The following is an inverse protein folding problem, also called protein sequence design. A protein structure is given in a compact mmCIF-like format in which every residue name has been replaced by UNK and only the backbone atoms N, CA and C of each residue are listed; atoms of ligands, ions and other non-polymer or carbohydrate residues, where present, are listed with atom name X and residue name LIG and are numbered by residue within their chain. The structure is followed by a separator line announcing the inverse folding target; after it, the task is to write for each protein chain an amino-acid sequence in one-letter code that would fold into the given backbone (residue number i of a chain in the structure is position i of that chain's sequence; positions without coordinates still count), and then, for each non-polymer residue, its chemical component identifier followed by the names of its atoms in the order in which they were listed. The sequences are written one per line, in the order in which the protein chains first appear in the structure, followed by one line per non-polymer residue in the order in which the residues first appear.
data_IF_520836941779
#
_entry.id   IF_520836941779
#
_cell.length_a   1.000
_cell.length_b   1.000
_cell.length_c   1.000
_cell.angle_alpha   90.00
_cell.angle_beta   90.00
_cell.angle_gamma   90.00
#
_symmetry.space_group_name_H-M   'P 1'
#
loop_
_entity.id
_entity.type
_entity.pdbx_description
1 polymer ?
#
# COMPACT_ATOMS: atom_id res chain seq x y z
N UNK A 1 4.39 -33.26 16.36
CA UNK A 1 4.44 -32.03 17.04
C UNK A 1 5.73 -30.97 16.57
N UNK A 2 6.82 -31.47 16.93
CA UNK A 2 8.12 -30.82 16.76
C UNK A 2 8.57 -30.23 15.63
N UNK A 3 8.44 -31.80 14.09
CA UNK A 3 8.28 -30.62 13.28
C UNK A 3 7.60 -29.84 12.13
N UNK A 4 6.22 -29.67 13.33
CA UNK A 4 5.33 -28.74 12.52
C UNK A 4 5.69 -27.23 12.90
N UNK A 5 6.29 -27.53 14.57
CA UNK A 5 6.62 -26.05 15.40
C UNK A 5 7.92 -25.27 14.23
N UNK A 6 8.85 -26.53 14.06
CA UNK A 6 9.90 -26.05 13.01
C UNK A 6 9.40 -25.53 11.42
N UNK A 7 8.71 -25.96 10.76
CA UNK A 7 8.04 -25.35 9.63
C UNK A 7 7.23 -24.52 9.80
N UNK A 8 6.67 -23.87 10.80
CA UNK A 8 5.96 -22.99 11.42
C UNK A 8 7.06 -21.24 11.55
N UNK A 9 8.18 -21.81 12.05
CA UNK A 9 9.08 -20.92 12.47
C UNK A 9 9.37 -20.69 11.42
N UNK A 10 9.97 -21.46 10.40
CA UNK A 10 10.83 -21.40 9.17
C UNK A 10 9.86 -20.35 8.00
N UNK A 11 8.45 -20.62 8.66
CA UNK A 11 7.58 -20.07 7.60
C UNK A 11 7.37 -18.22 7.92
N UNK A 12 7.17 -18.09 9.66
CA UNK A 12 7.18 -17.06 9.89
C UNK A 12 8.31 -16.03 9.91
N UNK A 13 9.68 -16.94 10.10
CA UNK A 13 11.13 -16.11 10.06
C UNK A 13 11.02 -15.58 8.17
N UNK A 14 10.59 -16.65 7.70
CA UNK A 14 10.62 -15.58 6.22
C UNK A 14 9.39 -14.94 5.29
N UNK A 15 8.37 -14.60 6.22
CA UNK A 15 7.37 -13.55 6.47
C UNK A 15 8.27 -12.27 6.60
N UNK A 16 9.38 -12.45 7.81
CA UNK A 16 9.67 -10.87 8.29
C UNK A 16 10.92 -10.50 7.27
N UNK A 17 10.99 -11.78 6.79
CA UNK A 17 12.48 -11.19 5.19
C UNK A 17 11.89 -10.46 4.26
N UNK A 18 10.52 -10.39 3.82
CA UNK A 18 9.90 -9.76 2.52
C UNK A 18 10.32 -8.61 2.39
N UNK A 19 11.21 -7.81 3.27
CA UNK A 19 11.77 -6.34 3.15
C UNK A 19 12.68 -6.53 2.09
N UNK A 20 13.29 -5.97 1.14
CA UNK A 20 14.75 -5.95 0.18
C UNK A 20 15.59 -4.93 0.71
N UNK A 21 16.88 -5.67 1.09
CA UNK A 21 17.81 -5.00 1.54
C UNK A 21 18.61 -4.67 0.33
N UNK A 22 19.42 -3.77 0.24
CA UNK A 22 20.42 -2.91 -0.81
C UNK A 22 21.83 -2.97 0.38
N UNK A 23 22.63 -4.06 -0.27
CA UNK A 23 24.20 -3.84 0.36
C UNK A 23 24.55 -3.16 0.28
N UNK A 24 25.20 -1.90 0.92
CA UNK A 24 26.60 -1.13 0.47
C UNK A 24 28.11 -1.60 0.95
N UNK A 25 28.69 -1.14 -0.18
CA UNK A 25 30.13 -1.42 0.01
C UNK A 25 30.99 0.17 0.13
N UNK A 26 31.89 0.13 0.58
CA UNK A 26 33.25 0.53 1.04
C UNK A 26 34.47 0.02 -0.66
N UNK A 27 34.67 1.23 -1.26
CA UNK A 27 35.55 0.87 -2.11
C UNK A 27 37.38 1.62 -1.43
N UNK A 28 38.18 0.24 -1.15
CA UNK A 28 39.10 0.13 -0.99
C UNK A 28 40.38 0.02 -1.66
N UNK A 29 41.65 0.78 -2.13
CA UNK A 29 42.12 0.75 -2.86
C UNK A 29 41.68 0.15 -4.54
N UNK A 30 40.76 1.17 -4.72
CA UNK A 30 40.47 0.98 -6.04
C UNK A 30 39.37 -0.47 -6.00
N UNK A 31 38.98 -1.31 -5.17
CA UNK A 31 38.60 -2.18 -4.62
C UNK A 31 36.91 -2.53 -4.14
N UNK A 32 36.26 -3.14 -4.18
CA UNK A 32 35.32 -3.27 -3.90
C UNK A 32 34.73 -4.95 -3.05
N UNK A 33 34.93 -5.35 -2.23
CA UNK A 33 34.69 -6.95 -1.30
C UNK A 33 33.86 -6.96 -1.47
N UNK A 34 32.55 -7.90 -2.11
CA UNK A 34 31.54 -8.12 -1.74
C UNK A 34 31.09 -9.04 -0.81
N UNK A 35 32.39 -9.66 0.10
CA UNK A 35 31.92 -10.81 1.28
C UNK A 35 32.11 -9.72 2.15
N UNK A 36 32.07 -8.49 2.44
CA UNK A 36 32.07 -7.78 3.54
C UNK A 36 31.50 -6.34 3.30
N UNK A 37 30.58 -6.57 3.53
CA UNK A 37 29.36 -5.13 3.57
C UNK A 37 29.53 -4.71 4.21
N UNK A 38 29.34 -3.12 4.41
CA UNK A 38 29.58 -2.16 5.05
C UNK A 38 28.39 -2.31 6.12
N UNK A 39 27.36 -2.76 5.54
CA UNK A 39 25.99 -2.74 5.95
C UNK A 39 24.68 -2.80 5.00
N UNK A 40 23.34 -2.61 5.22
CA UNK A 40 22.48 -2.78 4.37
C UNK A 40 21.60 -1.56 4.60
N UNK A 41 21.07 -1.39 3.67
CA UNK A 41 19.72 -0.17 3.33
C UNK A 41 18.61 -0.92 3.13
N UNK A 42 17.55 -0.65 4.27
CA UNK A 42 16.25 -0.66 4.17
C UNK A 42 15.52 -0.07 3.34
N UNK A 43 13.99 -0.59 2.32
CA UNK A 43 13.71 0.19 1.08
C UNK A 43 13.14 1.73 2.01
N UNK A 44 13.24 1.61 3.17
CA UNK A 44 12.80 3.14 3.65
C UNK A 44 14.23 3.91 3.48
N UNK A 45 15.12 3.71 3.74
CA UNK A 45 16.34 4.57 4.01
C UNK A 45 16.45 5.25 2.55
N UNK A 46 17.03 6.83 2.50
CA UNK A 46 17.10 7.76 1.41
C UNK A 46 18.35 7.14 0.73
N UNK A 47 18.39 7.06 -0.70
CA UNK A 47 19.42 7.20 -1.08
C UNK A 47 19.67 8.15 -2.23
N UNK A 48 20.65 8.32 -2.66
CA UNK A 48 20.63 9.40 -4.09
C UNK A 48 21.69 9.06 -4.66
N UNK A 49 21.65 8.53 -5.70
CA UNK A 49 22.86 8.43 -7.09
C UNK A 49 23.90 9.16 -7.14
N UNK A 50 25.10 8.94 -7.50
CA UNK A 50 26.56 9.96 -7.61
C UNK A 50 26.56 10.17 -8.72
N UNK A 51 27.39 10.93 -9.34
CA UNK A 51 28.12 10.62 -10.73
C UNK A 51 28.89 9.76 -10.88
N UNK A 52 28.93 8.98 -12.05
CA UNK A 52 29.37 7.61 -12.34
C UNK A 52 31.09 7.99 -12.46
N UNK A 53 32.24 8.05 -11.95
CA UNK A 53 33.60 8.12 -12.03
C UNK A 53 34.11 7.99 -13.53
N UNK A 54 34.86 8.88 -13.99
CA UNK A 54 35.40 8.65 -15.48
C UNK A 54 36.50 7.75 -15.63
N UNK A 55 36.61 6.81 -16.91
CA UNK A 55 37.50 6.11 -16.57
C UNK A 55 38.60 6.44 -17.38
N UNK A 56 40.29 5.93 -17.13
CA UNK A 56 41.46 7.18 -17.23
C UNK A 56 42.49 5.62 -18.42
N UNK A 57 42.32 6.43 -19.62
CA UNK A 57 42.67 5.73 -20.74
C UNK A 57 44.16 6.21 -21.09
N UNK A 58 45.08 5.17 -21.02
CA UNK A 58 46.29 5.65 -21.43
C UNK A 58 46.71 5.33 -22.39
N UNK A 59 47.20 6.68 -23.19
CA UNK A 59 47.27 7.17 -24.66
C UNK A 59 49.05 6.88 -24.55
N UNK A 60 49.37 6.23 -25.76
CA UNK A 60 50.96 6.53 -25.86
C UNK A 60 51.15 7.22 -26.96
N UNK A 61 52.05 7.98 -26.78
CA UNK A 61 52.31 8.83 -28.47
C UNK A 61 53.95 8.59 -28.05
N UNK A 62 54.29 8.98 -29.37
CA UNK A 62 56.03 9.26 -29.65
C UNK A 62 55.98 10.48 -30.24
N UNK A 63 56.96 11.42 -29.13
CA UNK A 63 57.46 12.43 -29.27
C UNK A 63 58.44 12.16 -30.04
N UNK A 64 58.99 13.71 -31.23
CA UNK A 64 60.26 13.13 -31.70
C UNK A 64 61.44 14.45 -30.87
N UNK A 65 61.72 13.84 -29.86
CA UNK A 65 62.95 14.91 -29.05
C UNK A 65 65.14 14.80 -29.47
N UNK A 66 64.60 15.88 -29.56
CA UNK A 66 66.50 15.90 -30.15
C UNK A 66 67.35 16.36 -29.24
N UNK A 67 68.43 15.15 -29.24
CA UNK A 67 69.46 14.94 -28.56
C UNK A 67 70.52 15.56 -29.01
N UNK A 68 71.46 15.63 -28.29
CA UNK A 68 72.47 16.11 -29.20
C UNK A 68 73.53 15.50 -29.00
N UNK A 69 74.15 14.74 -29.86
CA UNK A 69 75.14 13.27 -29.67
C UNK A 69 76.52 13.73 -30.24
N UNK A 70 77.70 13.99 -29.52
CA UNK A 70 78.71 13.79 -29.89
C UNK A 70 79.76 13.24 -31.24
N UNK A 71 79.58 13.28 -32.00
CA UNK A 71 80.37 12.64 -33.03
C UNK A 71 82.07 12.59 -32.88
N UNK A 72 82.33 10.98 -33.54
CA UNK A 72 83.96 11.18 -33.11
C UNK A 72 84.87 12.08 -33.76
N UNK A 73 84.27 13.13 -34.43
CA UNK A 73 85.30 14.23 -34.97
C UNK A 73 85.04 15.43 -33.93
N UNK A 74 84.56 15.17 -32.62
CA UNK A 74 84.26 16.52 -31.82
C UNK A 74 83.33 17.38 -31.75
N UNK A 75 82.75 17.30 -33.01
CA UNK A 75 81.97 18.03 -33.11
C UNK A 75 79.95 17.23 -32.63
N UNK A 76 79.19 18.54 -32.25
CA UNK A 76 77.97 17.71 -31.68
C UNK A 76 76.84 17.68 -33.18
N UNK A 77 75.99 16.88 -32.96
CA UNK A 77 75.21 16.71 -34.31
C UNK A 77 73.64 15.99 -33.43
N UNK A 78 72.85 16.61 -33.97
CA UNK A 78 71.71 16.98 -33.35
C UNK A 78 71.03 15.54 -34.12
N UNK A 79 70.73 14.67 -33.06
CA UNK A 79 69.82 13.28 -33.75
C UNK A 79 68.20 13.60 -32.88
N UNK A 80 67.31 13.36 -33.76
CA UNK A 80 66.01 13.24 -33.36
C UNK A 80 66.14 11.27 -32.72
N UNK A 81 65.50 11.25 -31.88
CA UNK A 81 65.06 10.50 -30.77
C UNK A 81 63.55 10.26 -30.30
N UNK A 82 63.00 8.78 -30.92
CA UNK A 82 61.44 9.01 -30.49
C UNK A 82 61.18 8.64 -29.17
N UNK A 83 61.00 9.40 -28.10
CA UNK A 83 60.59 8.74 -26.38
C UNK A 83 58.82 8.68 -26.62
N UNK A 84 58.81 7.88 -26.04
CA UNK A 84 57.59 7.47 -25.57
C UNK A 84 57.05 8.49 -24.34
N UNK A 85 56.11 8.85 -24.68
CA UNK A 85 55.45 9.75 -23.68
C UNK A 85 53.56 9.24 -23.41
N UNK A 86 53.26 8.85 -22.37
CA UNK A 86 52.28 8.41 -21.52
C UNK A 86 51.19 9.94 -21.00
N UNK A 87 50.06 9.85 -21.94
CA UNK A 87 49.06 10.94 -21.31
C UNK A 87 48.00 9.58 -21.06
N UNK A 88 47.06 10.52 -19.95
CA UNK A 88 46.08 9.96 -19.47
C UNK A 88 44.63 10.87 -19.78
N UNK A 89 43.49 10.28 -20.51
CA UNK A 89 42.47 11.05 -20.72
C UNK A 89 41.36 10.22 -20.10
N UNK A 90 40.26 11.43 -19.42
CA UNK A 90 39.53 10.96 -19.04
C UNK A 90 37.88 10.76 -19.59
N UNK A 91 37.79 9.75 -19.88
CA UNK A 91 36.76 9.27 -20.84
C UNK A 91 35.44 8.41 -19.77
N UNK A 92 34.20 9.09 -20.63
CA UNK A 92 33.04 8.48 -20.00
C UNK A 92 33.02 6.79 -20.42
N UNK A 93 32.39 6.34 -19.15
CA UNK A 93 32.66 4.43 -19.17
C UNK A 93 31.92 3.95 -20.07
N UNK A 94 32.06 3.24 -21.28
CA UNK A 94 31.73 2.09 -22.58
C UNK A 94 30.52 1.51 -22.23
N UNK A 95 30.21 0.62 -21.12
CA UNK A 95 29.52 -0.01 -20.32
C UNK A 95 29.17 0.08 -19.03
N UNK A 96 27.76 0.16 -18.60
CA UNK A 96 27.11 0.42 -17.43
C UNK A 96 27.70 -0.27 -16.52
N UNK A 97 28.22 0.97 -15.12
CA UNK A 97 29.18 -0.01 -14.25
C UNK A 97 28.55 -1.02 -13.35
N UNK A 98 29.35 -2.01 -13.03
CA UNK A 98 28.32 -3.10 -12.29
C UNK A 98 28.48 -2.60 -10.61
N UNK A 99 29.19 -1.30 -10.42
CA UNK A 99 28.63 -0.94 -8.95
C UNK A 99 28.82 0.51 -9.35
N UNK A 100 27.63 1.13 -8.85
CA UNK A 100 27.47 2.84 -8.66
C UNK A 100 27.92 3.34 -7.27
N UNK A 101 28.27 4.96 -7.70
CA UNK A 101 28.38 5.55 -5.83
C UNK A 101 27.17 5.86 -5.69
N UNK A 102 26.64 5.84 -4.19
CA UNK A 102 25.69 6.71 -3.97
C UNK A 102 25.79 7.54 -2.87
N UNK A 103 25.29 8.65 -2.31
CA UNK A 103 25.22 8.75 -0.89
C UNK A 103 23.86 8.45 -0.01
N UNK A 104 23.94 7.91 0.89
CA UNK A 104 23.10 7.56 2.29
C UNK A 104 23.71 7.90 3.80
N UNK A 105 22.52 6.77 4.00
CA UNK A 105 22.90 7.22 6.01
C UNK A 105 24.55 6.77 6.45
N UNK A 106 25.37 6.00 5.40
CA UNK A 106 26.36 5.85 5.14
C UNK A 106 27.59 6.30 4.68
N UNK A 107 27.17 7.63 4.32
CA UNK A 107 27.99 8.68 3.60
C UNK A 107 28.06 8.50 2.03
N UNK A 108 28.94 8.30 1.63
CA UNK A 108 29.69 8.46 0.17
C UNK A 108 29.94 6.76 0.26
N UNK A 109 29.28 5.66 -0.93
CA UNK A 109 29.60 4.19 -0.42
C UNK A 109 28.98 3.55 -2.23
N UNK A 110 29.40 2.68 -1.86
CA UNK A 110 29.00 1.62 -3.77
C UNK A 110 27.98 0.75 -3.66
N UNK A 111 26.95 0.60 -4.63
CA UNK A 111 26.18 -0.62 -4.50
C UNK A 111 26.00 -0.92 -5.86
N UNK A 112 25.88 -2.21 -5.93
CA UNK A 112 25.20 -2.79 -7.42
C UNK A 112 24.26 -2.58 -7.87
N UNK A 113 24.53 -2.23 -9.66
CA UNK A 113 23.80 -1.17 -10.43
C UNK A 113 22.15 -2.22 -10.14
N UNK A 114 22.79 -3.51 -10.44
CA UNK A 114 21.24 -4.40 -10.39
C UNK A 114 20.07 -4.13 -9.42
N UNK A 115 21.19 -4.60 -7.79
CA UNK A 115 20.36 -3.72 -7.02
C UNK A 115 19.91 -2.56 -6.16
N UNK A 116 20.89 -1.83 -7.36
CA UNK A 116 20.13 0.00 -6.94
C UNK A 116 18.61 -0.09 -7.72
N UNK A 117 18.83 -0.60 -9.06
CA UNK A 117 17.81 -0.35 -10.15
C UNK A 117 15.99 -1.09 -9.44
N UNK A 118 16.54 -2.17 -8.63
CA UNK A 118 15.23 -2.99 -7.95
C UNK A 118 15.22 -2.08 -6.64
N UNK A 119 16.02 -1.81 -6.07
CA UNK A 119 15.57 -0.77 -4.71
C UNK A 119 15.29 0.60 -4.82
N UNK A 120 15.52 0.92 -6.16
CA UNK A 120 14.84 2.21 -6.94
C UNK A 120 13.20 2.32 -7.12
N UNK A 121 13.06 1.20 -8.09
CA UNK A 121 11.84 0.67 -8.12
C UNK A 121 10.84 0.51 -7.06
N UNK A 122 11.08 -0.57 -5.71
CA UNK A 122 10.53 -0.57 -4.52
C UNK A 122 10.63 0.75 -3.33
N UNK A 123 11.30 1.55 -3.75
CA UNK A 123 11.43 2.60 -2.95
C UNK A 123 10.01 4.01 -3.56
N UNK A 124 10.06 4.00 -4.79
CA UNK A 124 9.20 4.22 -5.68
C UNK A 124 8.01 3.79 -5.52
N UNK A 125 7.15 2.43 -5.19
CA UNK A 125 6.55 2.01 -4.68
C UNK A 125 5.69 2.10 -2.99
N UNK A 126 4.89 3.00 -3.08
CA UNK A 126 4.13 3.86 -1.45
C UNK A 126 3.25 2.78 -1.42
N UNK A 127 3.11 1.53 -1.83
CA UNK A 127 1.98 0.39 -1.92
C UNK A 127 2.28 -0.25 -0.91
N UNK A 128 1.39 -0.37 0.48
CA UNK A 128 1.40 -0.73 1.65
C UNK A 128 0.73 0.05 2.82
N UNK A 129 1.21 -0.68 4.20
CA UNK A 129 0.31 -0.25 5.27
C UNK A 129 1.31 0.87 5.98
N UNK A 130 0.64 1.92 6.48
CA UNK A 130 1.33 3.38 7.33
C UNK A 130 0.40 3.20 8.44
N UNK A 131 1.33 2.90 9.96
CA UNK A 131 0.15 3.06 10.68
C UNK A 131 1.19 4.28 11.91
N UNK A 132 -0.25 4.59 12.72
CA UNK A 132 0.22 5.19 14.32
C UNK A 132 0.30 4.66 15.16
N UNK A 133 0.19 5.28 16.47
CA UNK A 133 -0.57 4.71 17.49
C UNK A 133 -1.66 4.44 17.64
N UNK A 134 -2.78 5.09 16.72
CA UNK A 134 -4.14 5.04 16.52
C UNK A 134 -5.12 4.59 15.27
N UNK A 135 -4.10 4.72 14.77
CA UNK A 135 -4.77 4.33 12.96
C UNK A 135 -3.64 3.81 12.44
N UNK A 136 -4.02 3.52 11.10
CA UNK A 136 -3.28 2.99 10.13
C UNK A 136 -3.62 3.64 8.44
N UNK A 137 -2.91 3.99 7.69
CA UNK A 137 -3.19 4.13 6.07
C UNK A 137 -3.10 3.08 5.07
N UNK A 138 -3.34 2.51 4.42
CA UNK A 138 -3.25 1.02 3.35
C UNK A 138 -3.34 2.19 2.08
N UNK A 139 -2.40 1.70 1.31
CA UNK A 139 -2.01 2.58 -0.09
C UNK A 139 -2.01 1.22 -0.88
N UNK A 140 -3.19 1.12 -1.94
CA UNK A 140 -2.68 -0.04 -2.80
C UNK A 140 -2.54 0.66 -4.28
N UNK A 141 -1.60 0.39 -5.17
CA UNK A 141 -1.62 0.87 -6.31
C UNK A 141 -2.60 -0.23 -7.16
N UNK A 142 -2.94 0.22 -8.36
CA UNK A 142 -4.02 -0.21 -9.53
C UNK A 142 -3.27 -1.45 -10.33
N UNK A 143 -3.74 -2.75 -10.43
CA UNK A 143 -2.99 -3.51 -10.97
C UNK A 143 -2.16 -3.01 -12.46
N UNK A 144 -3.62 -2.21 -13.22
CA UNK A 144 -3.65 -1.96 -14.17
C UNK A 144 -3.25 -0.34 -14.52
N UNK A 145 -2.59 0.06 -13.23
CA UNK A 145 -2.17 1.58 -13.28
C UNK A 145 -1.40 1.94 -12.70
N UNK A 146 0.51 2.05 -12.79
CA UNK A 146 1.18 2.47 -11.44
C UNK A 146 0.54 3.70 -10.60
N UNK A 147 -0.04 4.26 -11.61
CA UNK A 147 -0.10 6.04 -10.99
C UNK A 147 -1.34 6.00 -10.29
N UNK A 148 -2.87 4.95 -10.10
CA UNK A 148 -3.84 5.38 -9.56
C UNK A 148 -3.23 4.30 -8.37
N UNK A 149 -4.39 4.69 -7.25
CA UNK A 149 -3.93 4.06 -5.85
C UNK A 149 -5.66 4.07 -5.32
N UNK A 150 -5.78 2.69 -4.78
CA UNK A 150 -7.02 2.69 -4.03
C UNK A 150 -6.62 3.10 -2.17
N UNK A 151 -6.75 3.86 -1.83
CA UNK A 151 -6.48 4.19 0.05
C UNK A 151 -7.68 4.12 0.35
N UNK A 152 -6.78 3.63 1.93
CA UNK A 152 -7.96 3.26 2.73
C UNK A 152 -7.43 4.16 4.05
N UNK A 153 -8.34 5.04 4.82
CA UNK A 153 -7.63 5.38 5.92
C UNK A 153 -8.56 4.89 7.35
N UNK A 154 -7.97 4.50 8.16
CA UNK A 154 -8.52 4.13 9.85
C UNK A 154 -7.48 4.58 10.66
N UNK A 155 -8.18 5.61 11.21
CA UNK A 155 -7.91 5.81 12.74
C UNK A 155 -9.06 5.82 13.72
N UNK A 156 -8.78 4.98 15.09
CA UNK A 156 -9.48 5.15 16.75
C UNK A 156 -9.24 3.61 16.57
N UNK A 157 -9.73 3.37 17.52
CA UNK A 157 -9.89 1.92 18.64
C UNK A 157 -11.02 0.93 18.35
N UNK A 158 -11.14 0.03 18.03
CA UNK A 158 -12.35 -1.22 18.41
C UNK A 158 -14.00 -0.84 17.65
N UNK A 159 -14.87 -0.55 18.10
CA UNK A 159 -16.03 0.28 17.03
C UNK A 159 -16.14 1.87 16.98
N UNK A 160 -15.40 2.46 17.78
CA UNK A 160 -15.12 3.83 17.43
C UNK A 160 -13.80 4.33 16.28
N UNK A 161 -14.06 4.09 14.82
CA UNK A 161 -12.94 3.96 14.21
C UNK A 161 -13.45 4.91 12.73
N UNK A 162 -13.06 5.87 13.22
CA UNK A 162 -13.09 6.93 11.67
C UNK A 162 -12.35 6.57 10.36
N UNK A 163 -13.14 5.94 9.51
CA UNK A 163 -12.76 5.38 8.32
C UNK A 163 -13.35 6.03 6.91
N UNK A 164 -11.99 5.77 6.04
CA UNK A 164 -12.55 5.97 4.42
C UNK A 164 -12.11 5.27 3.84
N UNK A 165 -12.33 4.75 2.71
CA UNK A 165 -11.93 4.08 1.32
C UNK A 165 -12.15 4.84 0.15
N UNK A 166 -10.79 5.09 -0.81
CA UNK A 166 -11.14 5.93 -1.68
C UNK A 166 -10.51 5.22 -3.06
N UNK A 167 -11.04 4.99 -4.04
CA UNK A 167 -10.84 4.08 -4.56
C UNK A 167 -10.22 5.14 -5.92
N UNK A 168 -9.17 4.45 -6.58
CA UNK A 168 -8.66 5.29 -8.19
C UNK A 168 -8.06 6.89 -7.89
N UNK A 169 -7.88 7.12 -7.18
CA UNK A 169 -6.75 8.44 -6.82
C UNK A 169 -5.61 8.77 -7.67
N UNK A 170 -5.65 9.44 -8.55
CA UNK A 170 -4.38 9.74 -9.01
C UNK A 170 -3.06 10.29 -8.56
N UNK A 171 -1.85 9.56 -8.05
CA UNK A 171 -0.98 10.10 -7.71
C UNK A 171 0.08 11.73 -8.28
N UNK A 172 -0.35 12.57 -7.84
CA UNK A 172 0.26 13.44 -8.39
C UNK A 172 1.74 13.60 -7.47
N UNK A 173 3.07 13.83 -8.20
CA UNK A 173 4.27 14.40 -7.64
C UNK A 173 3.99 15.80 -7.61
N UNK A 174 4.50 16.47 -6.53
CA UNK A 174 4.46 18.06 -6.31
C UNK A 174 5.67 18.21 -4.68
N UNK A 175 6.78 19.06 -5.54
CA UNK A 175 8.19 18.97 -4.73
C UNK A 175 8.76 17.94 -3.75
N UNK A 176 8.76 16.67 -4.65
CA UNK A 176 8.78 15.51 -4.10
C UNK A 176 7.87 15.01 -3.31
N UNK A 177 6.82 15.19 -2.89
CA UNK A 177 5.79 14.36 -2.32
C UNK A 177 5.06 13.86 -3.63
N UNK A 178 4.10 12.56 -2.79
CA UNK A 178 2.99 12.33 -3.68
C UNK A 178 2.18 13.00 -3.01
N UNK A 179 1.16 13.55 -3.67
CA UNK A 179 -0.07 13.70 -2.86
C UNK A 179 -1.32 13.08 -3.83
N UNK A 180 -2.61 12.93 -2.96
CA UNK A 180 -3.81 12.05 -3.66
C UNK A 180 -4.96 13.07 -2.73
N UNK A 181 -5.77 13.39 -3.85
CA UNK A 181 -7.06 14.81 -3.34
C UNK A 181 -8.18 13.33 -3.87
N UNK A 182 -9.16 13.31 -2.68
CA UNK A 182 -10.25 12.77 -2.68
C UNK A 182 -11.60 14.10 -2.05
N UNK A 183 -12.53 13.50 -2.94
CA UNK A 183 -13.77 15.17 -2.46
C UNK A 183 -15.17 14.37 -3.01
N UNK A 184 -15.38 14.24 -2.33
CA UNK A 184 -17.44 14.11 -2.78
C UNK A 184 -18.56 15.12 -1.01
N UNK A 185 -19.75 14.66 -1.12
CA UNK A 185 -20.42 15.83 -0.85
C UNK A 185 -20.05 16.41 0.54
N UNK A 186 -19.46 17.44 1.18
CA UNK A 186 -19.76 18.02 2.22
C UNK A 186 -18.05 16.89 3.20
N UNK A 187 -17.55 16.14 1.81
CA UNK A 187 -15.73 15.66 2.66
C UNK A 187 -14.99 15.91 1.12
N UNK A 188 -13.72 16.12 1.87
CA UNK A 188 -12.62 16.13 0.80
C UNK A 188 -11.73 16.21 2.27
N UNK A 189 -10.55 14.59 1.40
CA UNK A 189 -9.25 14.26 1.99
C UNK A 189 -8.46 14.34 1.56
N UNK A 190 -6.97 14.78 1.98
CA UNK A 190 -6.06 15.11 1.17
C UNK A 190 -5.09 14.09 1.80
N UNK A 191 -4.31 13.42 0.81
CA UNK A 191 -3.07 12.44 1.37
C UNK A 191 -1.87 12.85 0.78
N UNK A 192 -0.63 13.07 1.94
CA UNK A 192 0.54 13.66 1.27
C UNK A 192 1.98 12.42 1.48
N UNK A 193 2.10 11.72 0.68
CA UNK A 193 3.42 11.32 0.94
C UNK A 193 4.69 11.48 1.16
N UNK A 194 5.43 11.37 2.32
CA UNK A 194 7.02 12.10 1.79
C UNK A 194 7.90 11.07 2.99
N UNK A 195 9.11 10.82 2.08
CA UNK A 195 9.79 10.02 2.88
C UNK A 195 9.40 9.09 3.37
N UNK A 196 8.25 8.43 2.85
CA UNK A 196 7.41 7.03 3.79
C UNK A 196 6.91 7.52 4.76
N UNK A 197 6.85 8.21 5.27
CA UNK A 197 5.58 8.99 6.22
C UNK A 197 4.40 9.48 5.27
N UNK A 198 3.34 9.34 6.02
CA UNK A 198 1.72 9.40 5.25
C UNK A 198 1.28 10.42 6.35
N UNK A 199 0.69 11.81 5.67
CA UNK A 199 -0.13 12.61 6.18
C UNK A 199 -1.75 12.77 5.67
N UNK A 200 -2.48 12.84 6.30
CA UNK A 200 -3.74 13.05 6.23
C UNK A 200 -4.33 14.39 6.81
N UNK A 201 -5.41 15.06 5.83
CA UNK A 201 -5.71 16.13 6.15
C UNK A 201 -7.29 15.82 5.76
N UNK A 202 -7.84 16.61 6.62
CA UNK A 202 -9.66 16.86 6.29
C UNK A 202 -10.04 17.78 6.27
N UNK A 203 -10.96 18.39 5.36
CA UNK A 203 -12.26 19.45 5.56
C UNK A 203 -13.64 18.78 5.38
N UNK A 204 -14.34 18.93 5.65
CA UNK A 204 -15.83 18.64 6.14
C UNK A 204 -15.11 17.29 6.86
N UNK A 205 -15.92 16.06 6.53
CA UNK A 205 -16.07 15.00 7.09
C UNK A 205 -16.39 14.36 8.28
N UNK A 206 -17.26 15.43 8.88
CA UNK A 206 -17.93 14.41 10.36
C UNK A 206 -18.37 13.69 10.14
N UNK A 207 -19.38 13.61 9.16
CA UNK A 207 -19.85 12.20 8.89
C UNK A 207 -19.08 11.00 9.35
N UNK A 208 -17.59 11.08 8.53
CA UNK A 208 -16.85 9.85 9.15
C UNK A 208 -16.14 9.82 10.41
N UNK A 209 -16.38 10.86 10.98
CA UNK A 209 -15.32 10.79 12.14
C UNK A 209 -15.93 9.59 13.44
N UNK A 210 -15.58 9.51 14.07
CA UNK A 210 -16.16 8.36 15.43
C UNK A 210 -15.37 8.87 16.63
N UNK A 211 -16.46 9.68 17.61
CA UNK A 211 -15.93 10.15 18.83
C UNK A 211 -15.02 11.29 18.64
N UNK A 212 -13.54 10.91 19.51
CA UNK A 212 -12.84 11.86 19.18
C UNK A 212 -11.64 11.81 17.95
N UNK A 213 -12.05 10.55 17.20
CA UNK A 213 -11.10 10.28 15.95
C UNK A 213 -11.85 10.77 14.81
N UNK A 214 -10.79 11.32 13.97
CA UNK A 214 -11.10 11.77 12.61
C UNK A 214 -10.15 11.18 11.67
N UNK A 215 -10.23 11.21 10.49
CA UNK A 215 -9.74 10.57 9.25
C UNK A 215 -8.19 11.73 9.34
N UNK A 216 -8.03 12.54 9.94
CA UNK A 216 -6.81 13.94 9.65
C UNK A 216 -5.96 12.79 10.84
N UNK A 217 -4.81 12.69 10.12
CA UNK A 217 -3.84 12.05 11.52
C UNK A 217 -2.18 12.01 10.42
N UNK A 218 -1.12 11.44 11.40
CA UNK A 218 0.35 11.29 10.84
C UNK A 218 0.65 9.70 11.52
N UNK A 219 1.09 9.35 9.80
CA UNK A 219 1.04 8.03 10.17
C UNK A 219 2.87 7.48 9.55
N UNK A 220 4.06 7.89 10.74
CA UNK A 220 5.07 7.84 10.69
C UNK A 220 5.94 6.49 10.23
N UNK A 221 5.33 5.08 10.20
CA UNK A 221 6.01 4.18 10.26
C UNK A 221 5.68 3.59 9.00
N UNK A 222 6.00 2.68 8.34
CA UNK A 222 5.71 2.13 7.08
C UNK A 222 5.91 0.25 7.45
N UNK A 223 4.89 -0.24 7.10
CA UNK A 223 4.63 -1.97 7.51
C UNK A 223 4.86 -2.67 6.44
N UNK A 224 5.27 -1.91 5.36
CA UNK A 224 4.76 -2.67 4.19
C UNK A 224 3.96 -3.38 3.34
N UNK A 225 4.09 -4.39 2.41
CA UNK A 225 2.19 -5.34 2.00
C UNK A 225 2.66 -6.13 2.73
N UNK A 226 1.74 -6.07 3.79
CA UNK A 226 1.41 -6.88 4.83
C UNK A 226 -0.13 -7.70 4.14
N UNK A 227 -0.27 -9.14 4.21
CA UNK A 227 -1.27 -9.63 4.14
C UNK A 227 -2.28 -9.15 4.98
N UNK A 228 -3.19 -8.82 5.18
CA UNK A 228 -3.92 -8.66 6.17
C UNK A 228 -5.57 -9.14 6.22
N UNK A 229 -5.36 -9.76 7.06
CA UNK A 229 -6.07 -10.99 7.82
C UNK A 229 -6.97 -9.79 8.83
N UNK A 230 -8.59 -10.04 8.20
CA UNK A 230 -9.54 -8.94 9.05
C UNK A 230 -10.29 -9.99 9.91
N UNK A 231 -10.04 -9.12 10.94
CA UNK A 231 -10.66 -10.26 12.57
C UNK A 231 -11.98 -8.85 12.56
N UNK A 232 -13.08 -9.72 12.70
CA UNK A 232 -14.13 -9.17 13.12
C UNK A 232 -15.02 -9.37 14.13
N UNK A 233 -14.10 -8.23 15.38
CA UNK A 233 -14.60 -8.38 16.77
C UNK A 233 -16.02 -7.65 16.51
N UNK A 234 -16.85 -7.79 16.60
CA UNK A 234 -18.46 -7.38 17.30
C UNK A 234 -19.18 -7.69 17.88
N UNK A 235 -20.33 -7.10 18.84
CA UNK A 235 -20.88 -7.60 19.94
C UNK A 235 -22.14 -8.35 18.63
N UNK A 236 -22.54 -9.40 19.38
CA UNK A 236 -23.93 -10.05 18.98
C UNK A 236 -25.11 -8.97 19.07
N UNK A 237 -25.54 -8.91 17.96
CA UNK A 237 -27.16 -8.16 17.87
C UNK A 237 -28.22 -9.33 16.63
N UNK A 238 -29.61 -9.05 17.33
CA UNK A 238 -30.67 -9.80 16.85
C UNK A 238 -31.35 -8.86 16.94
N UNK A 239 -32.21 -8.88 15.94
CA UNK A 239 -33.42 -7.89 15.43
C UNK A 239 -34.54 -8.51 14.69
N UNK A 240 -36.03 -8.39 14.80
CA UNK A 240 -37.10 -9.30 14.29
C UNK A 240 -37.63 -8.02 13.55
N UNK A 241 -38.05 -8.35 12.18
CA UNK A 241 -38.68 -7.73 11.47
C UNK A 241 -40.16 -8.29 10.70
N UNK A 242 -41.26 -8.16 11.31
CA UNK A 242 -42.36 -8.36 10.38
C UNK A 242 -42.56 -8.05 8.88
N UNK A 243 -42.11 -7.09 8.49
CA UNK A 243 -42.17 -6.91 7.12
C UNK A 243 -40.65 -6.31 6.99
N UNK A 244 -40.08 -6.07 5.36
CA UNK A 244 -39.12 -5.76 4.87
C UNK A 244 -39.11 -5.00 3.43
N UNK A 245 -38.31 -4.35 3.28
CA UNK A 245 -38.27 -3.31 1.93
C UNK A 245 -38.09 -4.40 1.14
N UNK A 246 -38.48 -4.98 -0.11
CA UNK A 246 -37.62 -5.83 -1.16
C UNK A 246 -37.39 -4.63 -2.31
N UNK A 247 -36.24 -4.65 -3.40
CA UNK A 247 -35.99 -3.77 -3.92
C UNK A 247 -35.19 -4.89 -5.22
N UNK A 248 -35.75 -5.37 -5.95
CA UNK A 248 -35.26 -6.10 -7.24
C UNK A 248 -34.30 -5.73 -7.91
N UNK A 249 -34.23 -4.07 -7.99
CA UNK A 249 -33.15 -3.70 -8.79
C UNK A 249 -33.10 -2.36 -8.48
N UNK A 250 -32.24 -1.52 -7.10
CA UNK A 250 -32.23 0.06 -7.03
C UNK A 250 -33.25 0.22 -6.20
N UNK A 251 -32.80 1.35 -5.49
CA UNK A 251 -34.26 1.73 -4.47
C UNK A 251 -35.40 2.28 -5.08
N UNK A 252 -35.48 2.55 -6.19
CA UNK A 252 -36.76 3.10 -6.97
C UNK A 252 -37.93 2.12 -7.26
N UNK A 253 -37.17 0.54 -6.68
CA UNK A 253 -38.57 -0.73 -6.76
C UNK A 253 -38.11 -1.20 -5.41
N UNK A 254 -38.10 -0.13 -4.54
CA UNK A 254 -38.57 -0.80 -2.95
C UNK A 254 -40.33 -1.48 -2.90
N UNK A 255 -40.64 -2.54 -2.96
CA UNK A 255 -41.81 -2.97 -1.89
C UNK A 255 -41.76 -3.93 -0.59
N UNK A 256 -42.60 -2.65 0.31
CA UNK A 256 -42.59 -3.43 1.56
C UNK A 256 -43.35 -5.19 1.43
N UNK A 257 -42.45 -6.01 2.04
CA UNK A 257 -42.69 -7.48 2.04
C UNK A 257 -43.17 -7.86 3.05
N UNK A 258 -43.53 -9.37 3.34
CA UNK A 258 -44.04 -9.68 4.33
C UNK A 258 -43.06 -11.27 3.94
N UNK A 259 -41.73 -11.82 4.64
CA UNK A 259 -41.64 -13.14 4.50
C UNK A 259 -42.69 -14.11 4.41
N UNK A 260 -42.43 -15.52 2.95
CA UNK A 260 -43.24 -16.25 3.35
C UNK A 260 -43.76 -17.05 4.28
N UNK A 261 -42.55 -17.30 5.57
CA UNK A 261 -41.98 -18.23 6.49
C UNK A 261 -42.44 -16.96 7.47
N UNK A 262 -42.80 -16.12 7.74
CA UNK A 262 -43.03 -14.92 9.18
C UNK A 262 -41.98 -13.81 9.11
N UNK A 263 -42.24 -13.98 10.90
CA UNK A 263 -41.48 -12.86 10.84
C UNK A 263 -39.90 -13.15 10.66
N UNK A 264 -39.02 -12.27 10.11
CA UNK A 264 -37.29 -12.36 9.96
C UNK A 264 -36.81 -11.92 10.85
N UNK A 265 -35.67 -13.30 11.23
CA UNK A 265 -34.97 -13.18 12.52
C UNK A 265 -33.48 -12.76 11.69
N UNK A 266 -32.74 -11.05 12.07
CA UNK A 266 -31.50 -11.37 11.47
C UNK A 266 -30.71 -10.95 12.98
N UNK A 267 -29.73 -12.06 12.75
CA UNK A 267 -28.85 -12.66 13.81
C UNK A 267 -27.44 -12.28 13.64
N UNK A 268 -26.57 -10.96 13.93
CA UNK A 268 -25.19 -11.22 13.70
C UNK A 268 -24.53 -11.57 15.33
N UNK A 269 -23.43 -12.48 14.94
CA UNK A 269 -22.88 -13.58 16.08
C UNK A 269 -21.32 -13.04 16.34
N UNK A 270 -21.40 -12.60 17.59
CA UNK A 270 -20.00 -12.70 18.28
C UNK A 270 -19.38 -14.13 18.40
N UNK A 271 -19.68 -15.30 18.61
CA UNK A 271 -19.14 -16.71 18.72
C UNK A 271 -19.23 -17.24 17.04
N UNK A 272 -19.46 -16.55 16.12
CA UNK A 272 -19.22 -16.95 14.82
C UNK A 272 -18.24 -16.54 14.11
N UNK A 273 -17.60 -15.58 15.03
CA UNK A 273 -16.43 -15.13 13.79
C UNK A 273 -16.79 -14.44 12.69
N UNK A 274 -18.21 -13.23 12.86
CA UNK A 274 -18.64 -12.17 12.12
C UNK A 274 -19.59 -12.92 10.94
N UNK A 275 -20.82 -14.40 11.70
CA UNK A 275 -21.41 -14.88 10.33
C UNK A 275 -22.65 -13.93 10.85
N UNK A 276 -23.64 -13.85 9.82
CA UNK A 276 -24.84 -13.17 9.75
C UNK A 276 -25.73 -14.28 9.70
N UNK A 277 -26.95 -14.24 10.35
CA UNK A 277 -27.94 -15.29 9.97
C UNK A 277 -29.26 -14.64 9.71
N UNK A 278 -29.88 -15.38 8.80
CA UNK A 278 -31.07 -14.61 8.23
C UNK A 278 -31.72 -15.83 8.85
N UNK A 279 -33.01 -15.71 9.93
CA UNK A 279 -33.98 -16.68 9.57
C UNK A 279 -35.70 -16.39 9.78
N UNK A 280 -36.28 -17.12 9.08
CA UNK A 280 -37.77 -16.57 8.79
C UNK A 280 -38.03 -18.27 8.94
N UNK A 281 -39.02 -18.08 10.18
CA UNK A 281 -40.11 -19.53 10.25
C UNK A 281 -38.33 -20.73 10.56
N UNK A 282 -38.87 -21.84 9.46
CA UNK A 282 -37.83 -22.80 9.47
C UNK A 282 -36.71 -23.07 9.00
N UNK A 283 -36.81 -21.91 7.65
CA UNK A 283 -35.95 -21.28 7.02
C UNK A 283 -34.74 -20.66 7.15
N UNK A 284 -33.39 -21.12 7.08
CA UNK A 284 -32.15 -20.06 7.77
C UNK A 284 -31.19 -20.11 6.95
N UNK A 285 -31.08 -18.98 6.67
CA UNK A 285 -29.78 -18.33 5.85
C UNK A 285 -28.22 -17.97 6.35
N UNK A 286 -27.50 -18.29 6.62
CA UNK A 286 -26.44 -18.25 6.96
C UNK A 286 -25.36 -17.66 5.69
N UNK A 287 -24.35 -16.90 6.51
CA UNK A 287 -23.35 -15.81 5.92
C UNK A 287 -22.45 -15.71 6.32
N UNK A 288 -21.48 -16.08 5.96
CA UNK A 288 -19.74 -16.41 6.15
C UNK A 288 -19.44 -15.15 6.43
N UNK A 289 -18.48 -14.26 6.88
CA UNK A 289 -17.80 -12.88 6.41
C UNK A 289 -16.30 -13.02 6.24
N UNK A 290 -16.15 -12.49 4.93
CA UNK A 290 -15.09 -12.48 4.24
C UNK A 290 -14.22 -11.45 3.91
N UNK A 291 -14.93 -10.13 4.03
CA UNK A 291 -14.05 -8.78 3.67
C UNK A 291 -15.02 -7.55 4.31
N UNK A 292 -14.68 -6.69 4.88
CA UNK A 292 -15.07 -5.46 5.55
C UNK A 292 -15.05 -4.60 4.20
N UNK A 293 -15.81 -3.79 4.38
CA UNK A 293 -16.51 -3.26 3.22
C UNK A 293 -16.66 -1.74 3.97
N UNK A 294 -15.58 -0.61 3.40
CA UNK A 294 -15.89 0.77 4.02
C UNK A 294 -17.04 1.66 3.51
N UNK A 295 -18.01 1.54 4.57
CA UNK A 295 -19.33 2.57 3.91
C UNK A 295 -18.82 4.16 3.40
N UNK A 296 -19.59 3.93 2.15
CA UNK A 296 -19.59 5.67 1.51
C UNK A 296 -20.78 6.37 1.96
N UNK A 297 -20.66 7.90 2.29
CA UNK A 297 -21.73 8.55 2.58
C UNK A 297 -23.57 8.33 2.26
N UNK A 298 -23.11 7.92 0.86
CA UNK A 298 -24.20 7.48 0.47
C UNK A 298 -25.04 5.91 0.54
N UNK A 299 -24.06 5.58 2.34
CA UNK A 299 -24.79 4.25 2.68
C UNK A 299 -24.74 4.59 3.82
N UNK A 300 -25.30 5.95 4.02
CA UNK A 300 -25.66 6.01 5.57
C UNK A 300 -26.95 6.15 5.87
N UNK A 301 -27.51 5.93 7.03
CA UNK A 301 -29.01 6.03 7.31
C UNK A 301 -29.13 6.87 8.30
N UNK A 302 -29.67 8.52 7.79
CA UNK A 302 -30.14 9.42 8.66
C UNK A 302 -29.08 10.00 9.52
N UNK A 303 -27.59 9.79 9.06
CA UNK A 303 -26.35 10.25 9.53
C UNK A 303 -25.61 9.23 10.07
N UNK A 304 -26.18 7.90 10.14
CA UNK A 304 -25.79 7.02 10.56
C UNK A 304 -24.62 5.92 9.76
N UNK A 305 -23.30 6.04 10.22
CA UNK A 305 -22.55 5.19 9.32
C UNK A 305 -22.71 3.86 9.90
N UNK A 306 -23.18 2.85 8.46
CA UNK A 306 -23.29 1.00 9.34
C UNK A 306 -21.81 0.71 9.16
N UNK A 307 -21.35 -0.64 9.96
CA UNK A 307 -20.90 -1.51 10.00
C UNK A 307 -21.01 -2.17 8.58
N UNK A 308 -19.92 -2.28 7.96
CA UNK A 308 -20.45 -2.89 6.01
C UNK A 308 -19.77 -4.10 6.41
N UNK A 309 -20.13 -5.16 5.71
CA UNK A 309 -19.40 -6.57 5.80
C UNK A 309 -19.69 -6.93 4.19
N UNK A 310 -18.98 -7.40 3.87
CA UNK A 310 -19.09 -8.79 2.51
C UNK A 310 -18.84 -9.61 3.00
N UNK A 311 -19.72 -10.48 2.53
CA UNK A 311 -20.18 -11.94 3.01
C UNK A 311 -20.54 -13.08 1.50
N UNK A 312 -20.13 -14.19 2.34
CA UNK A 312 -20.54 -15.33 0.79
C UNK A 312 -21.57 -16.19 1.42
N UNK A 313 -22.58 -16.39 1.34
CA UNK A 313 -24.00 -16.89 1.55
C UNK A 313 -23.49 -18.65 1.63
N UNK A 314 -23.38 -19.20 2.56
CA UNK A 314 -23.08 -20.85 3.08
C UNK A 314 -23.92 -21.75 2.24
N UNK A 315 -24.93 -21.63 2.22
CA UNK A 315 -25.74 -22.84 1.64
C UNK A 315 -25.98 -22.71 0.16
N UNK A 316 -25.63 -21.58 -0.28
CA UNK A 316 -25.58 -21.57 -2.15
C UNK A 316 -24.19 -21.15 -2.33
N UNK A 317 -23.71 -21.66 -3.43
CA UNK A 317 -22.25 -21.55 -4.74
C UNK A 317 -22.68 -19.91 -5.13
N UNK A 318 -22.08 -19.17 -4.84
CA UNK A 318 -21.85 -18.01 -5.93
C UNK A 318 -22.47 -17.14 -5.48
N UNK A 319 -23.50 -16.61 -4.03
CA UNK A 319 -24.20 -15.43 -3.80
C UNK A 319 -22.80 -14.64 -2.80
N UNK A 320 -22.29 -13.45 -3.18
CA UNK A 320 -21.57 -12.55 -2.42
C UNK A 320 -22.75 -11.24 -2.06
N UNK A 321 -22.94 -10.86 -0.69
CA UNK A 321 -23.91 -9.99 -0.28
C UNK A 321 -22.96 -9.27 0.59
N UNK A 322 -22.86 -7.78 0.33
CA UNK A 322 -22.82 -6.49 1.18
C UNK A 322 -23.77 -6.37 2.38
N UNK A 323 -23.23 -6.38 3.11
CA UNK A 323 -24.46 -6.54 4.57
C UNK A 323 -24.10 -5.20 5.45
N UNK A 324 -24.72 -3.89 5.52
CA UNK A 324 -24.58 -3.04 6.19
C UNK A 324 -25.77 -2.87 7.27
N UNK A 325 -25.30 -2.57 8.54
CA UNK A 325 -25.69 -2.58 9.99
C UNK A 325 -25.45 -1.44 10.00
N UNK A 326 -26.62 -0.74 11.09
CA UNK A 326 -26.56 0.25 11.50
C UNK A 326 -27.37 0.01 13.15
N UNK A 327 -26.47 -0.02 14.00
CA UNK A 327 -26.86 0.01 15.10
C UNK A 327 -27.65 0.78 16.19
N UNK A 328 -27.52 2.14 16.38
CA UNK A 328 -28.58 3.13 16.77
C UNK A 328 -29.98 2.68 16.28
N UNK A 329 -30.13 2.74 14.87
CA UNK A 329 -31.34 2.96 13.78
C UNK A 329 -31.87 1.39 13.93
N UNK A 330 -31.42 0.48 14.47
CA UNK A 330 -31.46 -1.21 14.76
C UNK A 330 -31.82 -1.38 12.98
N UNK A 331 -31.11 -1.13 11.82
CA UNK A 331 -31.32 -1.26 10.36
C UNK A 331 -30.49 -2.31 10.11
N UNK A 332 -31.07 -3.37 8.90
CA UNK A 332 -30.07 -3.86 8.35
C UNK A 332 -30.30 -3.60 6.89
N UNK A 333 -29.13 -3.67 5.96
CA UNK A 333 -29.36 -3.48 4.30
C UNK A 333 -28.53 -4.42 4.16
N UNK A 334 -29.03 -5.22 3.51
CA UNK A 334 -28.40 -6.55 2.05
C UNK A 334 -28.55 -6.02 1.04
N UNK A 335 -27.23 -6.23 0.17
CA UNK A 335 -27.18 -5.55 -1.25
C UNK A 335 -26.16 -6.80 -1.79
N UNK A 336 -26.55 -7.44 -3.23
CA UNK A 336 -25.93 -8.33 -3.84
C UNK A 336 -25.03 -7.88 -4.65
N UNK A 337 -23.50 -7.74 -3.55
CA UNK A 337 -22.17 -7.57 -4.39
C UNK A 337 -21.53 -7.76 -5.77
N UNK A 338 -20.94 -6.61 -6.34
CA UNK A 338 -20.53 -6.40 -7.63
C UNK A 338 -21.76 -6.23 -8.53
N UNK A 339 -22.48 -5.59 -8.44
CA UNK A 339 -23.53 -4.70 -9.07
C UNK A 339 -23.34 -3.25 -8.72
N UNK A 340 -24.19 -2.35 -9.37
CA UNK A 340 -23.96 -1.27 -9.16
C UNK A 340 -24.95 -0.68 -8.29
N UNK A 341 -25.51 -0.03 -7.04
CA UNK A 341 -26.13 0.56 -6.24
C UNK A 341 -27.67 0.53 -6.99
N UNK A 342 -27.80 1.29 -8.43
CA UNK A 342 -29.29 1.56 -9.03
C UNK A 342 -29.62 0.32 -9.78
N UNK A 343 -28.76 -0.81 -10.03
CA UNK A 343 -29.25 -1.79 -10.36
C UNK A 343 -29.30 -3.00 -9.50
N UNK A 344 -28.81 -2.87 -8.24
CA UNK A 344 -28.27 -4.36 -7.06
C UNK A 344 -29.49 -4.85 -6.67
N UNK A 345 -29.41 -5.87 -6.41
CA UNK A 345 -30.81 -6.66 -5.69
C UNK A 345 -30.73 -5.97 -4.00
N UNK A 346 -31.41 -5.69 -3.31
CA UNK A 346 -31.20 -5.56 -1.85
C UNK A 346 -32.56 -6.15 -1.08
N UNK A 347 -32.47 -5.98 0.21
CA UNK A 347 -33.62 -6.23 0.92
C UNK A 347 -33.19 -4.95 2.56
N UNK A 348 -33.95 -4.29 2.85
CA UNK A 348 -33.95 -3.40 3.93
C UNK A 348 -35.09 -3.98 4.72
N UNK A 349 -34.20 -3.88 5.95
CA UNK A 349 -34.93 -4.11 7.23
C UNK A 349 -35.03 -3.25 8.27
N UNK A 350 -35.81 -2.72 9.11
CA UNK A 350 -36.43 -1.53 9.46
C UNK A 350 -37.10 -2.01 10.56
N UNK A 351 -36.59 -1.62 11.88
CA UNK A 351 -37.38 -1.78 12.97
C UNK A 351 -39.01 -1.19 12.80
N UNK A 352 -39.79 -1.50 13.26
CA UNK A 352 -41.46 -1.29 13.08
C UNK A 352 -41.53 0.28 14.05
N UNK A 353 -41.65 1.46 13.72
CA UNK A 353 -41.79 2.36 14.61
C UNK A 353 -43.18 2.67 15.39
N UNK A 354 -43.11 2.69 16.56
CA UNK A 354 -44.43 2.13 17.21
C UNK A 354 -46.07 3.10 17.26
N UNK A 355 -45.31 3.93 15.52
CA UNK A 355 -46.53 5.00 15.14
C UNK A 355 -47.42 4.71 14.43
N UNK A 356 -47.38 3.38 13.33
CA UNK A 356 -48.42 3.33 12.32
C UNK A 356 -49.81 2.39 12.81
#
# INVERSE_FOLDING_TARGET
MKKILLVVLVILTASAFAQMKLNVYKKIDGNIDENRPLGYLMSSDAIKELPIPKDRIEHESFVDVQEKVRGKNGKYKTVTKKQRVVTYEEVEPKAPPRYVPVNCKFGDVWVKRSELDRFMQEYADLSGEYVSETGRVVLKSSPSNASRFNIVVQNGKDDNVAEIEMGNLEKKNINGHARFVYQEEGCAVGVDVFNRVVRVAQRGCEDYNAGEYTLAGNYPTFKGNNRIVETFNLDSYSFSYPKYLWCASGFDTCEPLKDEHGIVNITWSKDGHGTIERKAGNTVHTYRAMERVIPHKRDFYNGEKPIAIKTKRTDMSGEWMNWYFYPRAGRFKMMRSGQRHDAAYMEIYEPVKEDD
#
